data_IF_134041487327
#
_entry.id   IF_134041487327
#
_cell.length_a   1.000
_cell.length_b   1.000
_cell.length_c   1.000
_cell.angle_alpha   90.00
_cell.angle_beta   90.00
_cell.angle_gamma   90.00
#
_symmetry.space_group_name_H-M   'P 1'
#
loop_
_entity.id
_entity.type
_entity.pdbx_description
1 polymer ?
#
# COMPACT_ATOMS: atom_id res chain seq x y z
N UNK A 1 -7.90 21.62 35.29
CA UNK A 1 -6.31 21.37 34.40
C UNK A 1 -6.27 22.41 33.45
N UNK A 2 -5.23 23.68 33.26
CA UNK A 2 -4.82 24.43 32.79
C UNK A 2 -4.38 24.01 31.04
N UNK A 3 -5.21 24.29 30.44
CA UNK A 3 -5.17 24.11 28.73
C UNK A 3 -3.57 24.87 28.45
N UNK A 4 -2.89 23.65 28.09
CA UNK A 4 -1.59 23.26 28.16
C UNK A 4 -1.02 24.76 27.05
N UNK A 5 -0.10 25.75 27.31
CA UNK A 5 0.38 26.98 27.14
C UNK A 5 1.49 25.36 25.94
N UNK A 6 0.82 25.92 24.34
CA UNK A 6 2.09 25.37 23.46
C UNK A 6 3.56 26.03 23.75
N UNK A 7 4.70 24.78 24.24
CA UNK A 7 5.71 25.78 24.43
C UNK A 7 6.12 26.19 22.81
N UNK A 8 6.60 27.09 22.91
CA UNK A 8 6.77 27.61 21.68
C UNK A 8 8.15 26.67 20.70
N UNK A 9 8.57 25.88 21.72
CA UNK A 9 9.93 25.40 21.01
C UNK A 9 9.38 23.88 20.29
N UNK A 10 8.26 23.55 20.73
CA UNK A 10 7.52 22.40 20.22
C UNK A 10 6.32 22.89 18.65
N UNK A 11 6.29 23.98 18.46
CA UNK A 11 5.21 24.93 17.51
C UNK A 11 6.57 25.00 16.58
N UNK A 12 7.68 25.58 16.96
CA UNK A 12 8.72 26.26 15.83
C UNK A 12 9.48 24.36 14.98
N UNK A 13 9.40 23.53 16.14
CA UNK A 13 9.97 22.38 15.84
C UNK A 13 9.27 21.43 14.54
N UNK A 14 7.56 21.59 15.12
CA UNK A 14 6.73 21.35 14.24
C UNK A 14 6.63 21.88 12.63
N UNK A 15 6.73 23.20 12.82
CA UNK A 15 6.54 23.92 11.70
C UNK A 15 7.68 23.74 11.02
N UNK A 16 9.32 23.37 11.43
CA UNK A 16 9.99 23.80 10.61
C UNK A 16 10.66 22.06 9.92
N UNK A 17 9.52 20.80 10.77
CA UNK A 17 9.71 20.11 10.13
C UNK A 17 8.43 19.32 9.00
N UNK A 18 7.31 19.85 9.22
CA UNK A 18 6.35 20.01 8.06
C UNK A 18 7.18 20.87 6.99
N UNK A 19 7.98 22.23 7.08
CA UNK A 19 8.47 22.75 5.95
C UNK A 19 9.92 22.11 5.44
N UNK A 20 10.42 21.71 5.95
CA UNK A 20 11.40 20.53 5.49
C UNK A 20 10.81 19.33 3.83
N UNK A 21 8.85 19.10 5.25
CA UNK A 21 8.94 18.01 4.24
C UNK A 21 7.75 18.39 2.60
N UNK A 22 7.56 19.37 2.88
CA UNK A 22 6.31 20.22 2.22
C UNK A 22 6.89 21.04 1.16
N UNK A 23 8.37 21.92 1.59
CA UNK A 23 8.97 22.76 0.69
C UNK A 23 9.33 22.03 -0.46
N UNK A 24 10.06 20.84 -0.66
CA UNK A 24 10.12 20.15 -1.71
C UNK A 24 9.39 20.46 -2.67
N UNK A 25 8.47 19.46 -2.52
CA UNK A 25 6.78 18.85 -2.57
C UNK A 25 6.17 19.93 -3.57
N UNK A 26 6.47 21.37 -2.95
CA UNK A 26 5.75 22.83 -3.35
C UNK A 26 6.33 23.26 -4.44
N UNK A 27 7.82 23.34 -4.45
CA UNK A 27 8.86 23.28 -5.67
C UNK A 27 8.65 22.38 -6.84
N UNK A 28 8.41 20.98 -6.48
CA UNK A 28 7.91 19.93 -7.54
C UNK A 28 7.07 20.45 -8.29
N UNK A 29 5.71 20.88 -7.27
CA UNK A 29 4.50 21.04 -8.09
C UNK A 29 4.54 22.64 -8.75
N UNK A 30 5.39 23.42 -8.48
CA UNK A 30 5.80 24.98 -9.16
C UNK A 30 6.53 24.74 -10.21
N UNK A 31 7.37 23.70 -10.14
CA UNK A 31 8.37 23.47 -11.66
C UNK A 31 7.40 22.33 -12.64
N UNK A 32 6.69 21.71 -12.19
CA UNK A 32 5.50 20.98 -13.04
C UNK A 32 5.00 22.20 -14.20
N UNK A 33 4.59 23.64 -13.70
CA UNK A 33 4.22 24.35 -14.24
C UNK A 33 5.24 25.53 -15.80
N UNK A 34 6.84 24.73 -15.37
CA UNK A 34 7.83 25.42 -15.92
C UNK A 34 8.11 24.90 -17.51
N UNK A 35 7.74 26.16 -18.42
CA UNK A 35 8.13 26.03 -19.60
C UNK A 35 9.48 25.59 -20.09
N UNK A 36 10.58 25.71 -19.73
CA UNK A 36 11.83 24.84 -19.81
C UNK A 36 11.74 23.40 -19.71
N UNK A 37 12.58 22.90 -20.78
CA UNK A 37 13.37 21.75 -21.07
C UNK A 37 14.16 21.65 -19.92
N UNK A 38 14.76 22.68 -19.09
CA UNK A 38 15.99 22.47 -17.74
C UNK A 38 14.96 22.40 -16.80
N UNK A 39 15.50 21.21 -16.19
CA UNK A 39 14.93 21.26 -14.84
C UNK A 39 14.94 22.09 -13.73
N UNK A 40 16.39 22.99 -13.68
CA UNK A 40 16.51 23.83 -12.58
C UNK A 40 16.00 25.44 -13.18
N UNK A 41 16.08 25.42 -14.14
CA UNK A 41 16.16 26.90 -14.73
C UNK A 41 14.46 27.34 -14.98
N UNK A 42 14.09 28.69 -14.61
CA UNK A 42 12.63 28.51 -15.02
C UNK A 42 12.53 29.71 -16.18
N UNK A 43 11.80 29.07 -17.29
CA UNK A 43 11.27 29.69 -18.38
C UNK A 43 9.88 29.99 -18.45
N UNK A 44 8.87 30.71 -17.46
CA UNK A 44 7.92 30.80 -17.63
C UNK A 44 6.72 30.03 -17.19
N UNK A 45 5.77 30.52 -17.27
CA UNK A 45 4.25 29.32 -16.82
C UNK A 45 3.64 28.55 -17.97
N UNK A 46 3.74 27.12 -18.06
CA UNK A 46 3.42 26.32 -19.33
C UNK A 46 3.02 24.82 -18.48
N UNK A 47 1.28 24.57 -19.13
CA UNK A 47 0.99 23.59 -18.94
C UNK A 47 1.55 22.58 -19.86
N UNK A 48 2.42 22.31 -21.01
CA UNK A 48 2.71 21.87 -21.76
C UNK A 48 3.00 20.33 -21.53
N UNK A 49 3.82 20.10 -20.16
CA UNK A 49 3.96 19.14 -20.06
C UNK A 49 3.20 17.77 -19.37
N UNK A 50 2.07 18.01 -18.68
CA UNK A 50 1.06 18.12 -18.94
C UNK A 50 0.53 17.07 -20.03
N UNK A 51 0.02 17.93 -21.26
CA UNK A 51 0.08 17.63 -22.46
C UNK A 51 0.81 16.41 -22.86
N UNK A 52 1.80 16.73 -23.02
CA UNK A 52 3.42 15.73 -23.12
C UNK A 52 2.91 14.40 -22.65
N UNK A 53 2.44 14.32 -21.38
CA UNK A 53 2.58 13.45 -20.12
C UNK A 53 1.46 12.50 -20.95
N UNK A 54 0.26 13.36 -20.83
CA UNK A 54 -1.43 12.36 -21.31
C UNK A 54 -1.07 11.93 -23.04
N UNK A 55 0.22 12.91 -23.78
CA UNK A 55 0.52 11.85 -24.91
C UNK A 55 1.14 10.21 -24.99
N UNK A 56 1.87 10.66 -23.79
CA UNK A 56 2.97 9.32 -23.77
C UNK A 56 2.24 7.86 -23.43
N UNK A 57 1.99 7.01 -24.57
CA UNK A 57 2.06 5.62 -23.99
C UNK A 57 2.84 5.05 -23.11
N UNK A 58 3.86 4.97 -22.63
CA UNK A 58 4.74 4.28 -21.87
C UNK A 58 4.37 4.92 -20.25
N UNK A 59 3.55 6.09 -20.07
CA UNK A 59 3.32 6.73 -19.04
C UNK A 59 2.05 5.90 -18.18
N UNK A 60 1.16 5.49 -19.95
CA UNK A 60 0.05 5.07 -19.54
C UNK A 60 0.17 3.56 -19.08
N UNK A 61 0.95 2.65 -20.06
CA UNK A 61 1.47 1.56 -19.91
C UNK A 61 1.66 0.96 -18.67
N UNK A 62 2.61 1.85 -18.11
CA UNK A 62 3.62 2.12 -16.74
C UNK A 62 2.35 2.05 -15.13
N UNK A 63 1.41 3.06 -15.60
CA UNK A 63 0.48 3.39 -15.08
C UNK A 63 -0.84 2.41 -14.43
N UNK A 64 -1.23 1.64 -15.69
CA UNK A 64 -2.30 0.33 -15.76
C UNK A 64 -1.88 -0.71 -15.30
N UNK A 65 -0.44 -0.82 -15.52
CA UNK A 65 0.39 -1.97 -15.50
C UNK A 65 0.44 -1.99 -12.96
N UNK A 66 0.63 -0.74 -13.23
CA UNK A 66 0.94 -0.86 -11.52
C UNK A 66 -0.39 -1.10 -10.99
N UNK A 67 -1.27 -0.45 -11.50
CA UNK A 67 -2.95 -0.45 -10.81
C UNK A 67 -3.71 -1.95 -10.30
N UNK A 68 -3.04 -2.89 -12.18
CA UNK A 68 -3.47 -4.11 -12.01
C UNK A 68 -2.66 -4.38 -10.89
N UNK A 69 -1.36 -4.82 -10.73
CA UNK A 69 -0.57 -5.20 -9.93
C UNK A 69 -0.66 -5.20 -8.52
N UNK A 70 -0.91 -3.69 -8.21
CA UNK A 70 -1.48 -3.09 -6.53
C UNK A 70 -2.89 -4.26 -6.26
N UNK A 71 -3.86 -3.90 -7.25
CA UNK A 71 -5.19 -4.08 -6.96
C UNK A 71 -5.11 -5.62 -7.02
N UNK A 72 -4.35 -6.59 -7.71
CA UNK A 72 -4.02 -7.90 -7.91
C UNK A 72 -3.76 -8.83 -6.41
N UNK A 73 -2.41 -8.04 -6.04
CA UNK A 73 -1.72 -7.55 -4.73
C UNK A 73 -2.33 -7.70 -3.70
N UNK A 74 -3.27 -6.56 -3.75
CA UNK A 74 -3.96 -6.30 -2.45
C UNK A 74 -4.97 -7.46 -2.11
N UNK A 75 -5.70 -7.44 -3.19
CA UNK A 75 -7.16 -8.91 -2.81
C UNK A 75 -6.46 -9.99 -2.56
N UNK A 76 -5.41 -11.03 -3.10
CA UNK A 76 -4.63 -11.67 -2.99
C UNK A 76 -3.91 -12.22 -1.77
N UNK A 77 -3.37 -10.98 -0.95
CA UNK A 77 -2.59 -10.43 0.02
C UNK A 77 -3.72 -10.72 1.54
N UNK A 78 -4.47 -9.66 0.80
CA UNK A 78 -5.87 -9.60 1.99
C UNK A 78 -6.25 -11.10 2.02
N UNK A 79 -6.56 -11.79 1.25
CA UNK A 79 -7.27 -13.06 1.65
C UNK A 79 -6.39 -14.42 2.49
N UNK A 80 -5.04 -14.09 1.73
CA UNK A 80 -4.18 -15.06 2.24
C UNK A 80 -3.35 -14.80 3.43
N UNK A 81 -3.20 -13.17 3.88
CA UNK A 81 -2.64 -12.69 5.27
C UNK A 81 -4.26 -13.00 6.37
N UNK A 82 -5.32 -12.65 5.88
CA UNK A 82 -6.52 -12.86 6.55
C UNK A 82 -6.51 -14.38 7.10
N UNK A 83 -6.33 -15.71 6.50
CA UNK A 83 -6.22 -16.71 6.20
C UNK A 83 -5.47 -17.00 7.29
N UNK A 84 -3.94 -16.66 7.24
CA UNK A 84 -2.75 -16.63 8.00
C UNK A 84 -2.93 -16.28 9.30
N UNK A 85 -3.15 -14.61 9.47
CA UNK A 85 -4.12 -14.23 10.61
C UNK A 85 -4.71 -15.02 11.48
N UNK A 86 -5.84 -15.82 11.06
CA UNK A 86 -6.96 -16.43 11.27
C UNK A 86 -6.47 -17.86 12.16
N UNK A 87 -5.08 -18.36 11.34
CA UNK A 87 -4.35 -19.67 11.99
C UNK A 87 -3.95 -19.35 13.12
N UNK A 88 -2.96 -17.89 13.03
CA UNK A 88 -2.09 -18.00 14.03
C UNK A 88 -2.80 -17.83 15.66
N UNK A 89 -4.30 -16.98 15.26
CA UNK A 89 -4.95 -16.23 16.77
C UNK A 89 -6.13 -17.33 17.26
N UNK A 90 -6.88 -18.47 16.16
CA UNK A 90 -7.93 -18.82 16.38
C UNK A 90 -7.55 -20.70 16.38
N UNK A 91 -6.06 -20.84 15.78
CA UNK A 91 -5.96 -22.28 15.67
C UNK A 91 -5.21 -23.21 17.05
N UNK A 92 -5.32 -22.27 17.74
CA UNK A 92 -4.25 -22.74 19.06
C UNK A 92 -3.26 -22.57 18.42
N UNK A 93 -2.20 -24.23 19.46
CA UNK A 93 -0.96 -24.68 19.29
C UNK A 93 -1.65 -25.65 18.12
N UNK A 94 -0.38 -25.93 16.66
CA UNK A 94 -0.47 -26.49 15.62
C UNK A 94 1.19 -26.97 15.40
N UNK A 95 1.29 -28.31 15.22
CA UNK A 95 2.93 -28.63 14.80
C UNK A 95 3.05 -27.57 13.86
N UNK A 96 4.36 -26.67 13.77
CA UNK A 96 4.93 -26.12 13.10
C UNK A 96 4.63 -24.63 12.98
N UNK A 97 3.38 -24.23 14.20
CA UNK A 97 2.87 -22.65 14.23
C UNK A 97 4.24 -21.56 14.46
N UNK A 98 5.50 -21.99 15.12
CA UNK A 98 6.48 -21.63 15.48
C UNK A 98 7.46 -20.94 13.82
N UNK A 99 7.85 -21.70 13.14
CA UNK A 99 8.00 -21.66 12.04
C UNK A 99 7.60 -20.86 11.09
N UNK A 100 5.80 -21.24 11.02
CA UNK A 100 4.80 -20.51 10.22
C UNK A 100 4.88 -19.22 10.52
N UNK A 101 4.87 -18.46 11.91
CA UNK A 101 5.16 -17.41 12.59
C UNK A 101 6.36 -16.59 12.07
N UNK A 102 7.48 -17.27 12.07
CA UNK A 102 8.53 -17.08 11.60
C UNK A 102 8.89 -17.09 9.95
N UNK A 103 8.07 -17.76 9.59
CA UNK A 103 7.73 -17.17 7.65
C UNK A 103 7.47 -15.86 7.73
N UNK A 104 5.66 -15.64 8.37
CA UNK A 104 4.85 -14.70 8.46
C UNK A 104 5.73 -13.17 8.50
N UNK A 105 6.79 -13.64 9.77
CA UNK A 105 7.33 -12.13 10.55
C UNK A 105 9.06 -11.66 9.33
N UNK A 106 9.33 -12.42 8.46
CA UNK A 106 10.54 -12.64 7.52
C UNK A 106 10.61 -11.68 6.53
N UNK A 107 9.33 -11.45 5.67
CA UNK A 107 9.44 -9.80 4.94
C UNK A 107 9.40 -8.65 5.47
N UNK A 108 9.05 -8.88 7.14
CA UNK A 108 8.37 -7.71 8.25
C UNK A 108 10.13 -7.01 8.24
N UNK A 109 10.61 -7.94 8.33
CA UNK A 109 12.59 -7.61 8.87
C UNK A 109 13.40 -7.86 7.98
N UNK A 110 13.21 -8.46 6.86
CA UNK A 110 14.28 -8.51 6.01
C UNK A 110 14.42 -7.49 4.98
N UNK A 111 15.70 -6.81 5.08
CA UNK A 111 16.04 -5.88 3.77
C UNK A 111 15.01 -6.24 2.67
N UNK A 112 14.25 -5.17 1.61
CA UNK A 112 13.39 -5.67 0.41
C UNK A 112 14.17 -5.60 -0.77
N UNK A 113 15.93 -5.67 -0.81
CA UNK A 113 16.82 -5.72 -1.65
C UNK A 113 16.93 -7.25 -1.62
N UNK A 114 17.30 -7.72 -0.58
CA UNK A 114 17.37 -9.56 -0.11
C UNK A 114 16.02 -9.97 -0.68
N UNK A 115 14.83 -9.89 -0.40
CA UNK A 115 13.75 -10.47 -0.23
C UNK A 115 13.74 -10.53 -2.16
N UNK A 116 13.83 -9.20 -2.52
CA UNK A 116 13.86 -9.19 -4.58
C UNK A 116 14.79 -9.84 -4.94
N UNK A 117 15.88 -9.95 -4.12
CA UNK A 117 17.32 -11.31 -5.11
C UNK A 117 16.67 -12.61 -4.68
N UNK A 118 16.17 -12.84 -3.80
CA UNK A 118 15.74 -14.12 -3.49
C UNK A 118 14.58 -14.80 -4.17
N UNK A 119 13.69 -13.91 -4.39
CA UNK A 119 12.41 -13.79 -5.58
C UNK A 119 13.10 -14.21 -6.87
N UNK A 120 13.86 -13.29 -7.15
CA UNK A 120 14.37 -13.40 -8.54
C UNK A 120 15.30 -14.88 -8.48
N UNK A 121 15.98 -14.92 -7.76
CA UNK A 121 16.59 -16.56 -8.10
C UNK A 121 15.54 -17.64 -7.94
N UNK A 122 14.37 -17.40 -6.96
CA UNK A 122 13.51 -18.18 -6.83
C UNK A 122 12.89 -18.63 -8.62
N UNK A 123 12.50 -17.57 -9.41
CA UNK A 123 12.04 -17.63 -10.60
C UNK A 123 12.83 -18.20 -12.12
N UNK A 124 14.24 -17.64 -11.46
CA UNK A 124 15.60 -18.37 -12.30
C UNK A 124 15.07 -20.00 -12.13
N UNK A 125 15.32 -20.44 -10.85
CA UNK A 125 15.26 -21.54 -10.77
C UNK A 125 14.00 -22.34 -10.96
N UNK A 126 12.75 -21.97 -11.08
CA UNK A 126 11.59 -22.45 -11.62
C UNK A 126 11.48 -22.91 -12.68
N UNK A 127 11.85 -21.39 -13.61
CA UNK A 127 12.40 -21.57 -15.17
C UNK A 127 12.81 -22.57 -15.60
N UNK A 128 14.52 -23.01 -14.95
CA UNK A 128 15.37 -23.85 -14.74
C UNK A 128 14.30 -25.55 -14.82
N UNK A 129 13.70 -25.49 -13.91
CA UNK A 129 13.14 -27.16 -13.47
C UNK A 129 11.86 -27.19 -14.44
N UNK A 130 10.78 -26.32 -14.36
CA UNK A 130 9.67 -26.44 -14.80
C UNK A 130 9.58 -25.26 -16.11
N UNK A 131 10.27 -24.97 -16.31
CA UNK A 131 9.95 -24.19 -17.55
C UNK A 131 9.03 -22.72 -17.37
N UNK A 132 8.37 -22.44 -16.01
CA UNK A 132 7.87 -21.28 -15.63
C UNK A 132 8.62 -20.54 -14.72
N UNK A 133 8.76 -19.29 -14.61
CA UNK A 133 7.86 -18.35 -15.85
C UNK A 133 8.67 -18.38 -16.90
N UNK A 134 7.83 -18.40 -18.25
CA UNK A 134 8.32 -18.25 -19.49
C UNK A 134 9.63 -16.86 -19.33
N UNK A 135 9.01 -15.83 -19.10
CA UNK A 135 9.59 -14.47 -19.00
C UNK A 135 9.33 -13.59 -17.67
N UNK A 136 10.22 -12.92 -17.04
CA UNK A 136 9.34 -12.07 -16.08
C UNK A 136 8.88 -11.10 -16.16
N UNK A 137 7.97 -10.24 -15.69
CA UNK A 137 6.83 -9.02 -15.91
C UNK A 137 6.00 -8.84 -14.99
N UNK A 138 4.57 -8.89 -15.13
CA UNK A 138 3.56 -8.66 -14.74
C UNK A 138 2.96 -9.41 -13.23
N UNK A 139 3.65 -10.63 -13.99
CA UNK A 139 3.06 -11.83 -13.02
C UNK A 139 3.75 -12.45 -11.79
N UNK A 140 5.08 -12.04 -12.59
CA UNK A 140 6.54 -12.41 -11.56
C UNK A 140 6.62 -10.89 -10.47
N UNK A 141 6.23 -9.75 -10.92
CA UNK A 141 5.95 -8.69 -10.04
C UNK A 141 4.40 -8.98 -9.01
N UNK A 142 3.57 -9.05 -9.63
CA UNK A 142 2.65 -9.41 -8.97
C UNK A 142 2.77 -10.21 -7.77
N UNK A 143 3.34 -11.87 -7.67
CA UNK A 143 3.35 -13.00 -6.94
C UNK A 143 4.64 -12.23 -5.51
N UNK A 144 5.41 -11.79 -6.21
CA UNK A 144 6.69 -10.90 -5.07
C UNK A 144 6.09 -10.11 -4.20
N UNK A 145 5.32 -9.37 -5.15
CA UNK A 145 4.71 -8.49 -4.04
C UNK A 145 3.11 -8.70 -3.28
N UNK A 146 2.42 -9.79 -3.86
CA UNK A 146 1.90 -10.66 -2.80
C UNK A 146 2.77 -10.99 -2.04
N UNK A 147 3.50 -11.84 -1.66
CA UNK A 147 4.45 -12.72 -1.25
C UNK A 147 5.11 -11.40 -0.12
N UNK A 148 5.20 -10.56 -0.20
CA UNK A 148 5.51 -9.66 0.83
C UNK A 148 4.53 -8.95 1.53
N UNK A 149 3.54 -8.60 0.86
CA UNK A 149 2.29 -7.80 1.63
C UNK A 149 1.66 -8.62 2.29
N UNK A 150 1.65 -9.62 2.41
CA UNK A 150 0.69 -10.82 2.76
C UNK A 150 1.11 -10.69 4.12
N UNK A 151 2.64 -10.49 4.27
CA UNK A 151 2.82 -10.34 6.02
C UNK A 151 2.37 -9.12 6.88
N UNK A 152 2.33 -8.72 6.00
CA UNK A 152 1.92 -7.00 6.82
C UNK A 152 0.48 -7.24 7.22
N UNK A 153 -0.20 -7.75 5.80
CA UNK A 153 -1.66 -8.17 5.57
C UNK A 153 -2.01 -8.88 7.28
N UNK A 154 -1.33 -9.91 7.61
CA UNK A 154 -1.39 -10.82 8.38
C UNK A 154 -1.04 -10.56 9.76
N UNK A 155 -0.34 -9.49 9.66
CA UNK A 155 -0.26 -8.56 11.55
C UNK A 155 -1.27 -7.93 11.32
N UNK A 156 -1.76 -7.20 10.63
CA UNK A 156 -3.13 -6.24 10.73
C UNK A 156 -4.25 -7.33 11.14
N UNK A 157 -4.23 -8.11 10.89
CA UNK A 157 -5.41 -9.44 10.41
C UNK A 157 -5.03 -9.19 12.03
N UNK A 158 -4.27 -10.27 12.44
CA UNK A 158 -4.04 -11.00 13.74
C UNK A 158 -4.41 -9.64 14.66
N UNK A 159 -3.73 -8.16 14.50
CA UNK A 159 -3.87 -7.56 15.71
C UNK A 159 -5.38 -7.24 15.99
N UNK A 160 -6.30 -7.47 15.19
CA UNK A 160 -7.58 -7.21 14.91
C UNK A 160 -8.59 -8.40 15.74
N UNK A 161 -8.00 -9.32 15.14
CA UNK A 161 -8.59 -10.61 15.75
C UNK A 161 -8.47 -10.89 17.30
N UNK A 162 -6.80 -10.40 18.04
CA UNK A 162 -7.00 -10.31 19.11
C UNK A 162 -7.60 -9.37 20.17
N UNK A 163 -7.66 -8.02 18.98
CA UNK A 163 -8.97 -7.27 20.07
C UNK A 163 -10.43 -7.81 19.95
N UNK A 164 -10.82 -8.46 19.23
CA UNK A 164 -12.16 -8.57 18.89
C UNK A 164 -12.58 -10.03 19.80
N UNK A 165 -11.96 -10.57 21.07
CA UNK A 165 -12.39 -11.98 21.93
C UNK A 165 -13.23 -12.78 20.86
N UNK A 166 -13.48 -13.84 21.92
CA UNK A 166 -14.51 -15.07 21.19
C UNK A 166 -14.88 -14.81 21.68
N UNK A 167 -15.91 -14.34 22.70
CA UNK A 167 -17.37 -14.67 23.15
C UNK A 167 -18.14 -15.37 22.38
N UNK A 168 -18.68 -14.20 21.78
CA UNK A 168 -19.73 -14.12 20.23
C UNK A 168 -19.37 -15.08 19.74
N UNK A 169 -18.32 -15.62 19.04
CA UNK A 169 -17.63 -17.07 18.48
C UNK A 169 -18.36 -18.67 19.11
N UNK A 170 -18.00 -18.18 20.43
CA UNK A 170 -18.26 -19.43 21.31
C UNK A 170 -19.76 -19.51 21.47
N UNK A 171 -20.60 -18.37 22.04
CA UNK A 171 -22.19 -18.51 22.32
C UNK A 171 -22.70 -18.78 20.65
N UNK A 172 -22.05 -18.60 19.90
CA UNK A 172 -22.52 -19.14 18.37
C UNK A 172 -22.43 -20.50 18.36
N UNK A 173 -21.09 -20.99 18.79
CA UNK A 173 -21.20 -22.79 18.81
C UNK A 173 -21.64 -23.50 19.90
N UNK A 174 -21.96 -22.52 20.89
CA UNK A 174 -22.86 -23.48 21.86
C UNK A 174 -24.17 -23.48 21.65
N UNK A 175 -24.62 -22.78 20.97
CA UNK A 175 -26.19 -22.73 20.33
C UNK A 175 -26.18 -23.83 19.05
N UNK A 176 -24.95 -24.43 18.91
CA UNK A 176 -25.23 -24.86 17.71
C UNK A 176 -24.77 -25.00 16.46
N UNK A 177 -24.02 -24.10 16.30
CA UNK A 177 -23.51 -23.45 14.99
C UNK A 177 -22.60 -24.34 14.58
N UNK A 178 -22.17 -24.18 13.47
CA UNK A 178 -21.17 -24.74 12.49
C UNK A 178 -20.30 -23.99 12.50
N UNK A 179 -18.99 -24.54 12.83
CA UNK A 179 -17.42 -23.34 12.55
C UNK A 179 -17.29 -22.38 11.79
N UNK A 180 -18.11 -22.80 9.83
CA UNK A 180 -17.93 -22.31 8.72
C UNK A 180 -19.21 -21.29 9.03
N UNK A 181 -20.21 -21.25 9.55
CA UNK A 181 -21.06 -20.34 9.40
C UNK A 181 -20.71 -19.19 10.48
N UNK A 182 -19.70 -19.24 11.67
CA UNK A 182 -19.61 -18.87 12.59
C UNK A 182 -18.47 -17.78 12.00
N UNK A 183 -17.58 -18.29 11.21
CA UNK A 183 -16.92 -17.73 10.57
C UNK A 183 -17.50 -16.85 9.14
N UNK A 184 -18.12 -17.03 8.79
CA UNK A 184 -18.80 -16.33 7.92
C UNK A 184 -19.87 -15.19 8.39
N UNK A 185 -20.64 -15.91 9.31
CA UNK A 185 -21.91 -14.79 9.75
C UNK A 185 -20.93 -13.93 10.61
N UNK A 186 -20.16 -14.13 11.50
CA UNK A 186 -19.78 -13.51 12.85
C UNK A 186 -18.31 -12.86 12.56
N UNK A 187 -17.29 -13.98 12.48
CA UNK A 187 -15.51 -13.63 12.20
C UNK A 187 -15.11 -12.78 11.40
N UNK A 188 -15.78 -12.85 10.04
CA UNK A 188 -15.43 -11.97 8.95
C UNK A 188 -16.46 -10.82 8.62
N UNK A 189 -17.28 -10.19 8.87
CA UNK A 189 -18.24 -9.11 9.20
C UNK A 189 -17.34 -8.61 10.20
N UNK A 190 -16.98 -8.57 11.11
CA UNK A 190 -16.48 -8.34 12.32
C UNK A 190 -14.80 -7.82 12.13
N UNK A 191 -14.61 -8.49 11.22
CA UNK A 191 -12.93 -8.84 10.84
C UNK A 191 -12.63 -7.41 9.20
N UNK A 192 -14.00 -7.24 8.84
CA UNK A 192 -14.11 -6.39 6.97
C UNK A 192 -13.80 -4.88 7.57
N UNK A 193 -13.35 -4.57 8.82
CA UNK A 193 -12.79 -2.94 8.72
C UNK A 193 -11.29 -3.27 8.36
N UNK A 194 -11.22 -4.30 9.32
CA UNK A 194 -9.19 -4.95 9.26
C UNK A 194 -8.88 -5.74 7.63
N UNK A 195 -9.84 -5.84 7.34
CA UNK A 195 -9.54 -6.41 6.13
C UNK A 195 -9.86 -5.89 4.64
N UNK A 196 -10.62 -4.53 5.15
CA UNK A 196 -10.13 -3.29 4.38
C UNK A 196 -9.06 -2.47 4.64
N UNK A 197 -8.44 -2.33 5.78
CA UNK A 197 -6.98 -1.57 5.91
C UNK A 197 -5.92 -2.50 5.39
N UNK A 198 -5.97 -3.60 5.82
CA UNK A 198 -4.82 -4.75 5.03
C UNK A 198 -5.04 -4.30 3.62
N UNK A 199 -6.06 -4.21 3.22
CA UNK A 199 -6.21 -4.11 1.60
C UNK A 199 -5.69 -2.94 1.00
N UNK A 200 -6.01 -2.00 2.01
CA UNK A 200 -5.22 -0.72 1.31
C UNK A 200 -3.79 -0.61 1.74
N UNK A 201 -3.15 -1.04 2.98
CA UNK A 201 -1.89 -1.31 3.07
C UNK A 201 -1.27 -1.99 1.60
N UNK A 202 -1.57 -3.43 1.71
CA UNK A 202 -0.99 -3.91 0.51
C UNK A 202 -1.20 -3.66 -0.95
N UNK A 203 -2.24 -2.78 -1.01
CA UNK A 203 -2.33 -1.80 -2.16
C UNK A 203 -1.08 -0.64 -2.24
N UNK A 204 -1.09 0.06 -1.23
CA UNK A 204 0.03 1.46 -1.16
C UNK A 204 1.29 1.01 -1.70
N UNK A 205 1.17 0.04 -0.24
CA UNK A 205 2.52 -0.96 -0.46
C UNK A 205 3.38 -1.16 -1.78
N UNK A 206 2.34 -1.86 -2.85
CA UNK A 206 2.37 -2.62 -3.84
C UNK A 206 2.57 -1.31 -5.25
N UNK A 207 2.10 0.02 -4.98
CA UNK A 207 1.68 0.68 -5.70
C UNK A 207 3.27 1.73 -5.61
N UNK A 208 4.10 1.92 -4.23
CA UNK A 208 5.53 2.89 -4.21
C UNK A 208 6.40 1.93 -4.48
N UNK A 209 6.37 -0.02 -4.38
CA UNK A 209 7.31 -0.80 -4.56
C UNK A 209 8.30 -0.09 -6.05
N UNK A 210 9.46 0.00 -5.83
CA UNK A 210 10.51 0.08 -6.73
C UNK A 210 11.75 -0.90 -6.54
N UNK A 211 12.23 -1.11 -5.42
CA UNK A 211 12.81 -2.24 -4.88
C UNK A 211 12.67 -4.06 -5.58
N UNK A 212 11.89 -4.50 -4.72
CA UNK A 212 11.48 -5.96 -5.02
C UNK A 212 10.75 -5.75 -6.72
N UNK A 213 10.46 -5.12 -7.57
CA UNK A 213 9.88 -4.74 -8.65
C UNK A 213 11.08 -5.13 -9.59
N UNK A 214 12.26 -4.06 -9.18
CA UNK A 214 12.95 -4.06 -10.16
C UNK A 214 13.70 -5.59 -9.87
N UNK A 215 14.00 -5.75 -9.42
CA UNK A 215 14.60 -7.36 -9.54
C UNK A 215 14.20 -8.68 -10.42
N UNK A 216 12.55 -7.86 -10.25
CA UNK A 216 11.58 -9.39 -10.74
C UNK A 216 11.12 -8.86 -12.04
N UNK A 217 11.10 -7.78 -12.41
CA UNK A 217 10.38 -7.12 -13.61
C UNK A 217 11.09 -7.65 -14.83
N UNK A 218 10.53 -7.62 -16.26
CA UNK A 218 11.10 -8.12 -17.14
C UNK A 218 10.89 -7.24 -18.60
N UNK A 219 10.96 -7.50 -19.93
CA UNK A 219 10.78 -6.68 -20.89
C UNK A 219 9.13 -5.99 -21.30
N UNK A 220 9.22 -4.81 -21.32
CA UNK A 220 7.46 -4.51 -21.22
C UNK A 220 6.92 -4.52 -19.97
N UNK A 221 7.25 -4.40 -18.77
CA UNK A 221 6.38 -4.73 -17.80
C UNK A 221 7.00 -3.54 -16.90
N UNK A 222 7.42 -2.27 -17.01
CA UNK A 222 7.69 -1.25 -16.42
C UNK A 222 6.73 -0.71 -15.65
N UNK A 223 6.86 -0.62 -13.70
CA UNK A 223 5.70 0.00 -12.96
C UNK A 223 5.97 1.47 -13.02
N UNK A 224 4.92 2.10 -12.38
CA UNK A 224 5.34 3.64 -12.39
C UNK A 224 6.22 3.96 -11.97
N UNK A 225 6.80 3.19 -10.96
CA UNK A 225 7.95 3.79 -9.71
C UNK A 225 9.22 3.24 -10.36
N UNK A 226 9.54 2.24 -11.17
CA UNK A 226 10.97 1.79 -12.47
C UNK A 226 10.66 2.46 -13.31
N UNK A 227 9.25 3.40 -14.09
CA UNK A 227 9.99 3.98 -15.14
C UNK A 227 10.28 5.90 -14.66
N UNK A 228 9.50 6.19 -13.12
CA UNK A 228 10.04 7.12 -12.76
C UNK A 228 11.72 7.18 -12.19
N UNK A 229 11.81 6.37 -11.86
CA UNK A 229 13.40 5.95 -11.83
C UNK A 229 14.29 6.04 -12.13
N UNK A 230 14.15 5.16 -13.69
CA UNK A 230 14.71 5.13 -15.24
C UNK A 230 14.47 6.75 -15.35
N UNK A 231 13.77 7.19 -16.12
CA UNK A 231 13.99 8.83 -16.10
C UNK A 231 14.77 9.48 -15.61
N UNK A 232 14.73 9.11 -14.01
CA UNK A 232 15.49 9.98 -13.22
C UNK A 232 17.08 9.83 -13.47
N UNK A 233 17.41 8.72 -13.61
CA UNK A 233 18.69 8.06 -14.05
C UNK A 233 18.95 8.41 -15.58
N UNK A 234 18.35 8.35 -16.84
CA UNK A 234 18.54 8.84 -18.03
C UNK A 234 18.62 10.14 -18.33
N UNK A 235 18.06 11.18 -17.16
CA UNK A 235 18.37 12.43 -17.88
C UNK A 235 16.36 13.04 -16.57
N UNK A 236 16.74 14.00 -15.62
CA UNK A 236 15.83 15.03 -15.37
C UNK A 236 14.97 15.88 -16.55
N UNK A 237 13.78 14.77 -16.62
CA UNK A 237 12.82 15.41 -17.62
C UNK A 237 11.54 16.32 -16.72
N UNK A 238 11.50 17.16 -17.40
CA UNK A 238 10.10 17.97 -16.40
C UNK A 238 8.75 17.36 -16.48
N UNK A 239 8.51 16.54 -17.30
CA UNK A 239 7.86 15.49 -17.57
C UNK A 239 7.56 14.95 -16.09
N UNK A 240 8.40 14.53 -15.72
CA UNK A 240 8.62 13.93 -14.20
C UNK A 240 7.74 14.71 -12.90
N UNK A 241 7.82 15.66 -12.79
CA UNK A 241 7.33 16.74 -12.22
C UNK A 241 5.70 17.04 -12.38
N UNK A 242 5.36 16.78 -13.94
CA UNK A 242 4.16 16.86 -14.56
C UNK A 242 3.33 15.60 -13.40
N UNK A 243 3.66 14.35 -13.95
CA UNK A 243 3.59 13.20 -13.09
C UNK A 243 3.19 13.16 -11.72
N UNK A 244 4.37 13.47 -10.91
CA UNK A 244 4.14 13.70 -9.48
C UNK A 244 3.41 14.66 -9.15
N UNK A 245 2.71 15.81 -9.53
CA UNK A 245 1.95 16.83 -9.37
C UNK A 245 0.61 15.94 -9.76
N UNK A 246 0.59 15.28 -10.37
CA UNK A 246 -1.13 14.82 -10.72
C UNK A 246 -1.17 13.30 -9.95
N UNK A 247 0.17 12.96 -9.10
CA UNK A 247 0.02 11.60 -8.07
C UNK A 247 -0.21 12.92 -6.62
N UNK A 248 0.50 13.36 -6.61
CA UNK A 248 -0.08 14.31 -5.44
C UNK A 248 -0.97 14.84 -5.13
N UNK A 249 -1.88 15.19 -6.22
CA UNK A 249 -3.04 15.60 -6.08
C UNK A 249 -4.38 14.86 -6.12
N UNK A 250 -4.25 13.47 -6.92
CA UNK A 250 -4.58 12.30 -6.54
C UNK A 250 -5.10 11.62 -5.55
N UNK A 251 -3.86 11.89 -4.95
CA UNK A 251 -3.55 11.50 -3.25
C UNK A 251 -4.48 12.08 -2.52
N UNK A 252 -4.28 13.82 -2.37
CA UNK A 252 -4.20 14.85 -1.79
C UNK A 252 -6.45 14.99 -1.95
N UNK A 253 -6.84 14.49 -3.06
CA UNK A 253 -8.03 14.20 -3.30
C UNK A 253 -9.08 13.20 -2.62
N UNK A 254 -8.05 12.04 -2.47
CA UNK A 254 -8.88 10.50 -1.68
C UNK A 254 -8.13 11.20 -0.14
N UNK A 255 -7.68 11.38 0.00
CA UNK A 255 -7.40 11.84 1.75
C UNK A 255 -8.61 13.05 1.80
N UNK A 256 -8.65 14.04 1.28
CA UNK A 256 -9.79 14.90 1.35
C UNK A 256 -11.11 14.01 1.46
N UNK A 257 -11.47 13.63 0.33
CA UNK A 257 -12.46 12.80 0.35
C UNK A 257 -13.10 11.61 1.65
N UNK A 258 -11.74 10.74 1.88
CA UNK A 258 -11.79 9.64 3.60
C UNK A 258 -12.21 10.92 4.69
N UNK A 259 -11.52 12.19 5.02
CA UNK A 259 -11.53 12.98 5.71
C UNK A 259 -12.92 13.51 5.87
N UNK A 260 -13.71 13.89 4.97
CA UNK A 260 -14.76 14.57 4.94
C UNK A 260 -15.91 13.25 5.20
N UNK A 261 -15.64 11.61 4.76
CA UNK A 261 -16.44 10.52 4.99
C UNK A 261 -16.42 10.67 6.85
N UNK A 262 -15.38 10.53 6.71
CA UNK A 262 -15.36 10.43 8.44
C UNK A 262 -15.63 11.14 9.11
N UNK A 263 -15.75 12.35 8.83
CA UNK A 263 -16.16 13.40 9.69
C UNK A 263 -17.94 13.24 9.61
N UNK A 264 -18.58 13.63 8.51
CA UNK A 264 -19.58 12.83 8.53
C UNK A 264 -20.47 11.61 9.14
N UNK A 265 -19.59 10.79 9.02
CA UNK A 265 -20.02 9.51 10.10
C UNK A 265 -19.74 9.68 11.71
N UNK A 266 -19.07 10.81 12.16
CA UNK A 266 -19.25 10.98 13.61
C UNK A 266 -20.21 11.91 13.63
N UNK A 267 -20.42 13.02 12.83
CA UNK A 267 -21.46 13.94 13.71
C UNK A 267 -23.13 12.65 13.08
N UNK A 268 -22.50 11.95 12.28
CA UNK A 268 -23.96 11.05 12.50
C UNK A 268 -24.06 9.67 13.67
N UNK A 269 -23.01 9.49 14.25
CA UNK A 269 -23.12 8.95 15.37
C UNK A 269 -23.35 9.79 16.86
N UNK A 270 -22.82 11.22 16.72
CA UNK A 270 -22.80 12.20 17.49
C UNK A 270 -24.84 12.25 17.73
N UNK A 271 -25.30 12.76 16.93
CA UNK A 271 -26.37 12.92 16.58
C UNK A 271 -27.20 11.52 17.15
N UNK A 272 -27.05 10.48 16.57
CA UNK A 272 -27.69 9.36 17.27
C UNK A 272 -27.92 8.97 18.21
N UNK A 273 -26.40 9.45 19.05
CA UNK A 273 -26.37 9.32 20.62
C UNK A 273 -27.26 10.43 21.51
N UNK A 274 -27.44 11.81 21.40
CA UNK A 274 -28.07 12.81 21.48
C UNK A 274 -29.88 12.83 21.27
N UNK A 275 -30.36 11.71 20.46
CA UNK A 275 -31.33 11.50 20.59
C UNK A 275 -32.14 10.24 21.19
N UNK A 276 -31.14 9.73 21.57
CA UNK A 276 -31.28 8.10 22.77
C UNK A 276 -30.71 8.37 24.39
N UNK A 277 -30.95 9.43 24.40
CA UNK A 277 -30.57 10.37 25.41
C UNK A 277 -32.10 11.12 25.97
#
# INVERSE_FOLDING_TARGET
MKTGERSPFLTIMLVMGLAFLYIPMILLVIYSFNNSRLVAVWGGWSTRWYVELFKSPEVWDAVILSLQVAVVNATFATVLGTLAGLAMVRFGQFKGRTLFGGMLAAPLVMPEVITGLSLLMLFITLKGIIGWPEERGATTITIAHITFSLAYVAVVIQSRLTGMGQTLEEAALDLGARPFRVLMDITLPRLAPGMVAGWLLAFTLSLDDLVIASFVTGPGSNTLPILIYSRIRTGLRPDINALATIIILAVAIGVAIAGIIMLRQQKQRERELAMAD
#
